data_IF_894638568636
#
_entry.id   IF_894638568636
#
_cell.length_a   1.000
_cell.length_b   1.000
_cell.length_c   1.000
_cell.angle_alpha   90.00
_cell.angle_beta   90.00
_cell.angle_gamma   90.00
#
_symmetry.space_group_name_H-M   'P 1'
#
loop_
_entity.id
_entity.type
_entity.pdbx_description
1 polymer ?
#
# COMPACT_ATOMS: atom_id res chain seq x y z
N UNK A 1 14.16 19.34 6.53
CA UNK A 1 15.16 18.38 6.04
C UNK A 1 13.91 17.06 5.78
N UNK A 2 13.90 16.46 4.29
CA UNK A 2 12.90 15.72 4.12
C UNK A 2 13.61 14.04 4.86
N UNK A 3 12.37 13.28 4.85
CA UNK A 3 12.45 12.22 5.67
C UNK A 3 12.10 10.50 4.86
N UNK A 4 13.01 9.91 4.06
CA UNK A 4 13.03 9.11 3.02
C UNK A 4 12.55 7.82 3.47
N UNK A 5 11.68 7.49 5.05
CA UNK A 5 11.20 6.63 5.66
C UNK A 5 9.64 6.96 6.18
N UNK A 6 8.74 5.92 5.97
CA UNK A 6 7.35 5.73 6.70
C UNK A 6 6.99 6.17 7.96
N UNK A 7 7.54 6.12 8.60
CA UNK A 7 7.54 6.80 10.08
C UNK A 7 9.15 7.34 10.44
N UNK A 8 9.06 8.37 11.76
CA UNK A 8 9.69 8.63 12.44
C UNK A 8 10.08 8.05 13.51
N UNK A 9 11.43 7.37 13.36
CA UNK A 9 11.94 6.05 14.51
C UNK A 9 11.86 6.18 15.97
N UNK A 10 11.71 8.09 16.56
CA UNK A 10 11.52 8.01 17.71
C UNK A 10 9.85 8.46 18.15
N UNK A 11 9.46 9.35 18.77
CA UNK A 11 8.24 10.02 19.53
C UNK A 11 7.50 11.07 19.01
N UNK A 12 6.93 11.65 18.16
CA UNK A 12 6.84 13.07 18.57
C UNK A 12 4.93 13.13 18.37
N UNK A 13 4.17 14.57 18.61
CA UNK A 13 3.23 14.67 18.23
C UNK A 13 2.78 15.85 17.30
N UNK A 14 2.08 14.77 15.84
CA UNK A 14 2.17 15.55 14.45
C UNK A 14 1.18 16.84 14.73
N UNK A 15 1.11 17.74 13.69
CA UNK A 15 0.15 18.76 13.85
C UNK A 15 -0.54 18.81 12.58
N UNK A 16 -1.55 18.08 13.09
CA UNK A 16 -2.84 18.30 11.70
C UNK A 16 -3.25 18.90 10.85
N UNK A 17 -3.48 18.73 10.06
CA UNK A 17 -4.43 20.18 9.24
C UNK A 17 -5.55 20.69 9.92
N UNK A 18 -5.98 21.96 9.47
CA UNK A 18 -6.91 22.96 10.64
C UNK A 18 -7.86 23.11 9.13
N UNK A 19 -8.71 21.84 8.58
CA UNK A 19 -9.48 21.86 7.95
C UNK A 19 -10.46 20.74 7.92
N UNK A 20 -11.87 21.32 7.62
CA UNK A 20 -13.41 21.01 7.56
C UNK A 20 -13.04 19.02 7.25
N UNK A 21 -12.54 18.27 6.43
CA UNK A 21 -12.77 17.39 5.74
C UNK A 21 -11.97 16.28 7.29
N UNK A 22 -10.64 17.51 7.52
CA UNK A 22 -10.15 16.43 9.02
C UNK A 22 -10.33 16.43 9.72
N UNK A 23 -11.07 17.44 10.44
CA UNK A 23 -12.01 17.29 11.50
C UNK A 23 -13.04 16.64 11.43
N UNK A 24 -13.61 16.33 10.72
CA UNK A 24 -14.97 15.23 9.92
C UNK A 24 -14.27 13.79 10.37
N UNK A 25 -12.79 13.70 9.77
CA UNK A 25 -12.54 12.25 10.36
C UNK A 25 -11.72 12.36 11.64
N UNK A 26 -11.06 13.27 11.92
CA UNK A 26 -10.69 13.10 13.87
C UNK A 26 -12.26 12.87 14.22
N UNK A 27 -13.37 13.25 13.96
CA UNK A 27 -14.80 13.00 15.04
C UNK A 27 -15.05 11.29 14.63
N UNK A 28 -14.56 11.02 13.39
CA UNK A 28 -15.22 9.41 13.02
C UNK A 28 -14.42 8.37 13.67
N UNK A 29 -12.38 9.04 13.33
CA UNK A 29 -11.66 8.04 13.65
C UNK A 29 -11.45 8.34 16.01
N UNK A 30 -11.72 9.24 15.72
CA UNK A 30 -11.23 9.75 17.49
C UNK A 30 -10.00 10.03 17.14
N UNK A 31 -9.80 11.75 18.21
CA UNK A 31 -8.49 12.39 17.88
C UNK A 31 -7.21 11.80 18.11
N UNK A 32 -7.13 11.12 18.79
CA UNK A 32 -6.00 9.93 19.34
C UNK A 32 -5.60 8.65 18.44
N UNK A 33 -6.73 8.50 17.67
CA UNK A 33 -6.04 7.55 16.52
C UNK A 33 -5.97 8.26 15.03
N UNK A 34 -6.83 8.98 15.11
CA UNK A 34 -5.97 10.18 14.24
C UNK A 34 -5.09 10.47 13.56
N UNK A 35 -4.34 11.05 14.83
CA UNK A 35 -2.72 11.42 14.79
C UNK A 35 -2.13 10.37 14.16
N UNK A 36 -2.40 8.76 14.18
CA UNK A 36 -1.90 8.20 13.09
C UNK A 36 -1.58 8.32 11.97
N UNK A 37 -2.32 8.87 10.87
CA UNK A 37 -2.18 9.34 9.80
C UNK A 37 -0.97 10.24 10.10
N UNK A 38 -1.02 11.76 10.39
CA UNK A 38 -0.01 12.75 10.79
C UNK A 38 1.90 12.06 11.30
N UNK A 39 1.62 10.58 11.58
CA UNK A 39 2.87 10.17 12.14
C UNK A 39 3.14 9.21 11.17
N UNK A 40 2.78 8.67 9.62
CA UNK A 40 2.85 8.14 8.36
C UNK A 40 3.23 8.58 7.13
N UNK A 41 4.48 8.62 6.43
CA UNK A 41 4.75 8.65 5.34
C UNK A 41 4.40 7.69 4.35
N UNK A 42 4.10 7.89 3.16
CA UNK A 42 3.76 6.52 2.34
C UNK A 42 4.02 7.10 1.04
N UNK A 43 4.78 5.84 -0.34
CA UNK A 43 5.00 6.88 -1.68
C UNK A 43 3.77 5.86 -1.95
N UNK A 44 2.71 6.79 -2.74
CA UNK A 44 1.76 6.74 -3.37
C UNK A 44 2.05 6.71 -4.83
N UNK A 45 1.62 5.64 -5.61
CA UNK A 45 1.39 5.44 -7.23
C UNK A 45 0.43 5.44 -8.17
N UNK A 46 0.28 6.09 -9.38
CA UNK A 46 -1.04 6.46 -9.80
C UNK A 46 -0.33 5.80 -11.26
N UNK A 47 -1.54 4.84 -11.86
CA UNK A 47 -1.39 4.08 -13.23
C UNK A 47 -2.94 4.71 -13.48
N UNK A 48 -2.85 5.32 -14.74
CA UNK A 48 -3.93 5.51 -15.91
C UNK A 48 -4.83 4.23 -15.89
N UNK A 49 -6.39 4.36 -15.40
CA UNK A 49 -7.07 3.63 -15.85
C UNK A 49 -7.01 3.57 -17.81
N UNK A 50 -7.45 1.47 -17.97
CA UNK A 50 -7.75 1.74 -19.06
C UNK A 50 -8.38 2.46 -20.35
N UNK A 51 -7.87 2.85 -21.27
CA UNK A 51 -8.36 3.85 -21.95
C UNK A 51 -10.44 3.91 -22.14
N UNK A 52 -10.98 4.21 -21.68
CA UNK A 52 -12.41 4.89 -22.26
C UNK A 52 -13.29 4.25 -21.13
N UNK A 53 -12.68 3.49 -19.69
CA UNK A 53 -13.21 3.56 -18.81
C UNK A 53 -13.70 4.62 -17.68
N UNK A 54 -13.05 5.89 -17.97
CA UNK A 54 -13.32 6.60 -16.61
C UNK A 54 -14.00 7.80 -17.21
N UNK A 55 -14.92 8.41 -16.81
CA UNK A 55 -15.29 10.15 -17.02
C UNK A 55 -14.42 10.94 -16.09
N UNK A 56 -13.88 11.61 -16.94
CA UNK A 56 -13.47 12.90 -16.02
C UNK A 56 -13.87 14.03 -15.35
N UNK A 57 -14.75 14.08 -16.03
CA UNK A 57 -16.02 15.13 -15.65
C UNK A 57 -16.62 14.58 -14.42
N UNK A 58 -17.58 13.34 -14.32
CA UNK A 58 -18.15 12.99 -13.70
C UNK A 58 -17.88 11.84 -12.13
N UNK A 59 -16.36 12.02 -12.71
CA UNK A 59 -15.24 11.48 -12.13
C UNK A 59 -16.15 9.80 -11.76
N UNK A 60 -16.33 8.85 -12.30
CA UNK A 60 -16.82 7.81 -12.44
C UNK A 60 -16.83 6.88 -13.49
N UNK A 61 -16.50 5.53 -13.04
CA UNK A 61 -16.29 4.63 -14.26
C UNK A 61 -17.01 4.42 -15.26
N UNK A 62 -17.46 4.19 -16.49
CA UNK A 62 -18.03 4.12 -17.41
C UNK A 62 -18.06 2.71 -17.99
N UNK A 63 -18.96 2.10 -17.47
CA UNK A 63 -19.13 0.50 -17.67
C UNK A 63 -20.18 -0.09 -18.89
N UNK A 64 -20.13 0.81 -19.94
CA UNK A 64 -20.78 0.86 -21.26
C UNK A 64 -19.61 0.66 -22.33
N UNK A 65 -18.75 -0.27 -21.95
CA UNK A 65 -16.97 -0.76 -22.77
C UNK A 65 -17.32 -1.81 -23.09
N UNK A 66 -16.04 -1.88 -24.21
CA UNK A 66 -15.79 -3.18 -24.55
C UNK A 66 -15.45 -4.35 -23.46
N UNK A 67 -15.63 -5.38 -23.18
CA UNK A 67 -15.77 -6.30 -22.21
C UNK A 67 -14.45 -6.37 -21.68
N UNK A 68 -12.92 -7.01 -23.03
CA UNK A 68 -11.48 -6.88 -22.57
C UNK A 68 -11.62 -5.53 -22.07
N UNK A 69 -11.87 -3.96 -22.04
CA UNK A 69 -11.69 -2.98 -21.15
C UNK A 69 -11.93 -3.51 -19.73
N UNK A 70 -13.08 -3.74 -19.69
CA UNK A 70 -13.48 -3.96 -18.21
C UNK A 70 -12.76 -5.25 -17.29
N UNK A 71 -11.86 -6.11 -18.16
CA UNK A 71 -11.55 -7.18 -17.73
C UNK A 71 -10.19 -6.75 -17.62
N UNK A 72 -8.99 -5.82 -18.12
CA UNK A 72 -8.60 -5.49 -17.92
C UNK A 72 -8.34 -4.45 -16.77
N UNK A 73 -9.13 -3.75 -16.55
CA UNK A 73 -9.59 -3.05 -14.92
C UNK A 73 -9.29 -4.11 -13.81
N UNK A 74 -10.51 -5.02 -14.26
CA UNK A 74 -10.52 -6.42 -12.95
C UNK A 74 -9.47 -6.76 -13.23
N UNK A 75 -8.30 -7.21 -14.04
CA UNK A 75 -7.37 -8.01 -13.45
C UNK A 75 -5.94 -7.03 -12.84
N UNK A 76 -5.84 -5.63 -13.40
CA UNK A 76 -5.09 -4.47 -12.95
C UNK A 76 -5.59 -4.29 -11.31
N UNK A 77 -6.86 -4.03 -11.39
CA UNK A 77 -7.28 -4.14 -9.91
C UNK A 77 -7.06 -5.37 -8.77
N UNK A 78 -6.73 -6.49 -9.40
CA UNK A 78 -6.76 -7.28 -8.50
C UNK A 78 -5.29 -7.78 -8.59
N UNK A 79 -4.26 -7.43 -9.51
CA UNK A 79 -3.38 -7.87 -9.30
C UNK A 79 -2.62 -6.27 -8.82
N UNK A 80 -3.10 -5.38 -8.47
CA UNK A 80 -2.64 -4.25 -7.61
C UNK A 80 -2.69 -4.91 -6.11
N UNK A 81 -3.64 -6.10 -5.74
CA UNK A 81 -4.32 -6.06 -4.39
C UNK A 81 -3.19 -7.38 -3.93
N UNK A 82 -3.01 -8.19 -5.05
CA UNK A 82 -2.11 -9.40 -5.22
C UNK A 82 -0.87 -9.03 -4.94
N UNK A 83 -0.40 -8.03 -5.72
CA UNK A 83 1.28 -7.44 -5.55
C UNK A 83 2.02 -6.66 -4.24
N UNK A 84 0.61 -5.98 -3.31
CA UNK A 84 0.67 -4.83 -2.09
C UNK A 84 1.49 -5.92 -1.00
N UNK A 85 1.21 -7.40 -0.68
CA UNK A 85 2.64 -7.22 0.21
C UNK A 85 4.00 -7.30 -0.06
N UNK A 86 3.96 -7.84 -2.07
CA UNK A 86 5.39 -7.79 -2.10
C UNK A 86 6.27 -6.27 -2.30
N UNK A 87 5.51 -5.97 -2.84
CA UNK A 87 5.56 -4.02 -3.42
C UNK A 87 5.63 -3.32 -1.77
N UNK A 88 4.77 -3.25 -0.22
CA UNK A 88 5.16 -2.79 1.08
C UNK A 88 6.72 -3.63 1.34
N UNK A 89 6.71 -5.08 1.28
CA UNK A 89 7.88 -5.55 1.79
C UNK A 89 9.48 -5.03 0.68
N UNK A 90 9.44 -4.28 -0.50
CA UNK A 90 10.42 -4.02 -0.97
C UNK A 90 10.74 -2.62 -0.42
N UNK A 91 9.26 -1.82 -0.22
CA UNK A 91 9.46 -0.66 0.30
C UNK A 91 9.67 -0.11 1.93
N UNK A 92 9.65 -1.40 3.02
CA UNK A 92 9.81 -1.60 4.23
C UNK A 92 10.90 -0.54 4.70
N UNK A 93 10.52 0.61 5.40
CA UNK A 93 11.69 1.74 6.18
C UNK A 93 10.96 2.16 7.94
N UNK A 94 9.88 1.29 7.91
CA UNK A 94 9.58 1.84 9.14
C UNK A 94 9.18 0.85 10.45
N UNK A 95 10.23 0.37 10.46
CA UNK A 95 10.03 -0.58 11.76
C UNK A 95 10.21 0.05 13.44
N UNK A 96 9.84 1.71 13.67
CA UNK A 96 9.57 2.04 14.80
C UNK A 96 8.36 2.65 14.78
N UNK A 97 7.62 3.00 15.51
CA UNK A 97 6.13 3.81 15.87
C UNK A 97 6.43 4.06 17.25
N UNK A 98 6.41 5.76 17.29
CA UNK A 98 6.36 6.12 18.49
C UNK A 98 7.40 6.02 19.85
N UNK A 99 8.66 5.50 19.22
CA UNK A 99 9.74 4.96 19.80
C UNK A 99 9.62 3.10 19.61
N UNK A 100 8.59 2.58 19.27
CA UNK A 100 8.67 1.37 19.93
C UNK A 100 8.89 0.33 18.63
N UNK A 101 9.70 -0.63 18.78
CA UNK A 101 9.80 -1.62 17.80
C UNK A 101 8.17 -2.33 17.40
N UNK A 102 7.57 -2.52 16.53
CA UNK A 102 6.65 -3.31 16.24
C UNK A 102 6.48 -4.08 15.46
N UNK A 103 7.34 -4.02 14.14
CA UNK A 103 7.26 -5.32 12.62
C UNK A 103 8.43 -4.35 11.92
N UNK A 104 8.57 -4.76 10.84
CA UNK A 104 9.07 -4.31 9.92
C UNK A 104 8.57 -3.41 9.09
N UNK A 105 7.08 -3.11 8.98
CA UNK A 105 6.36 -2.10 8.61
C UNK A 105 5.35 -1.77 9.71
N UNK A 106 6.02 -0.75 10.80
CA UNK A 106 4.99 -0.58 11.98
C UNK A 106 4.00 0.66 11.18
N UNK A 107 4.06 1.28 10.01
CA UNK A 107 3.07 2.11 9.41
C UNK A 107 2.24 1.16 8.87
N UNK A 108 1.98 0.32 8.13
CA UNK A 108 1.06 -0.84 7.85
C UNK A 108 0.75 -1.65 9.05
N UNK A 109 1.15 -1.96 10.18
CA UNK A 109 0.75 -2.34 11.30
C UNK A 109 -0.94 -1.35 12.04
N UNK A 110 0.18 -0.28 11.71
CA UNK A 110 -0.65 1.24 12.87
C UNK A 110 -2.10 1.48 12.21
N UNK A 111 -1.41 1.78 10.73
CA UNK A 111 -2.96 2.10 9.45
C UNK A 111 -3.64 1.04 8.99
N UNK A 112 -3.40 0.29 9.02
CA UNK A 112 -4.33 -0.66 8.78
C UNK A 112 -5.03 -1.58 9.86
N UNK A 113 -4.11 -1.74 11.01
CA UNK A 113 -4.30 -2.62 12.08
C UNK A 113 -5.77 -3.81 11.86
N UNK A 114 -6.49 -3.81 12.71
CA UNK A 114 -7.68 -4.83 12.70
C UNK A 114 -7.11 -5.92 13.20
N UNK A 115 -7.69 -7.20 13.00
CA UNK A 115 -7.94 -8.73 13.16
C UNK A 115 -6.97 -9.12 12.27
N UNK A 116 -6.82 -9.24 11.01
CA UNK A 116 -5.59 -9.13 10.59
C UNK A 116 -3.77 -8.84 10.56
N UNK A 117 -3.81 -7.71 11.49
CA UNK A 117 -2.53 -7.49 12.06
C UNK A 117 -2.58 -7.90 13.92
N UNK A 118 -3.87 -8.31 14.31
CA UNK A 118 -3.66 -8.29 15.91
C UNK A 118 -3.42 -7.14 16.11
N UNK A 119 -4.23 -6.28 15.88
CA UNK A 119 -3.40 -4.91 16.59
C UNK A 119 -5.08 -3.84 16.51
N UNK A 120 -5.52 -3.34 17.99
CA UNK A 120 -7.05 -2.81 18.29
C UNK A 120 -6.95 -1.45 17.55
N UNK A 121 -5.64 -0.98 17.82
CA UNK A 121 -5.23 0.72 18.32
C UNK A 121 -4.99 1.28 16.87
N UNK A 122 -4.50 0.60 15.52
CA UNK A 122 -4.89 0.80 14.57
C UNK A 122 -5.80 1.36 13.92
N UNK A 123 -5.20 2.76 12.94
CA UNK A 123 -6.17 3.85 12.31
C UNK A 123 -7.58 3.38 11.69
N UNK A 124 -7.41 2.29 11.13
CA UNK A 124 -8.55 1.74 10.07
C UNK A 124 -9.09 -0.21 10.93
N UNK A 125 -8.37 0.26 12.28
CA UNK A 125 -8.71 -1.06 12.71
C UNK A 125 -10.41 -1.92 12.99
N UNK A 126 -10.94 -0.90 13.13
CA UNK A 126 -12.78 -1.02 12.91
C UNK A 126 -13.14 -0.54 11.91
N UNK A 127 -12.68 -0.20 10.92
CA UNK A 127 -13.29 0.51 9.65
C UNK A 127 -12.22 -0.21 8.24
N UNK A 128 -12.74 -1.21 8.64
CA UNK A 128 -11.18 -2.15 7.52
C UNK A 128 -11.96 -1.65 6.12
N UNK A 129 -13.20 -1.65 6.08
CA UNK A 129 -13.70 -1.12 4.29
C UNK A 129 -13.29 0.07 4.18
N UNK A 130 -12.37 0.68 5.08
CA UNK A 130 -12.41 2.15 4.04
C UNK A 130 -10.71 2.37 4.07
N UNK A 131 -9.74 1.24 5.05
CA UNK A 131 -8.32 1.80 5.14
C UNK A 131 -8.11 0.05 4.55
N UNK A 132 -8.34 -1.07 4.83
CA UNK A 132 -7.90 -2.22 4.73
C UNK A 132 -7.72 -2.32 3.33
N UNK A 133 -6.58 -3.75 3.39
CA UNK A 133 -6.22 -4.31 2.15
C UNK A 133 -7.61 -4.76 0.77
N UNK A 134 -8.53 -4.17 0.21
CA UNK A 134 -9.40 -4.80 -0.29
C UNK A 134 -10.14 -6.39 -1.00
N UNK A 135 -10.70 -7.09 -0.95
CA UNK A 135 -10.81 -8.44 -1.16
C UNK A 135 -10.67 -8.00 -2.86
N UNK A 136 -10.52 -9.29 -3.88
CA UNK A 136 -10.49 -9.21 -5.31
C UNK A 136 -11.88 -8.57 -5.65
N UNK A 137 -11.75 -8.50 -7.16
CA UNK A 137 -13.13 -8.09 -7.01
C UNK A 137 -13.48 -8.96 -8.69
N UNK A 138 -14.73 -9.48 -9.00
CA UNK A 138 -14.96 -10.62 -10.32
C UNK A 138 -15.26 -9.54 -11.44
N UNK A 139 -16.31 -8.53 -11.37
CA UNK A 139 -16.37 -7.61 -12.46
C UNK A 139 -15.98 -6.40 -12.43
N UNK A 140 -16.43 -5.31 -13.30
CA UNK A 140 -15.95 -3.94 -13.08
C UNK A 140 -17.47 -2.97 -12.50
N UNK A 141 -18.37 -4.03 -12.55
CA UNK A 141 -19.83 -3.70 -11.45
C UNK A 141 -19.35 -3.84 -10.14
N UNK A 142 -18.59 -5.43 -9.33
CA UNK A 142 -18.04 -5.32 -8.30
C UNK A 142 -17.21 -4.16 -7.63
N UNK A 143 -16.78 -3.70 -8.74
CA UNK A 143 -15.69 -2.23 -8.58
C UNK A 143 -16.70 -1.17 -8.01
N UNK A 144 -17.90 -0.77 -8.91
CA UNK A 144 -18.55 0.29 -8.70
C UNK A 144 -19.64 0.11 -7.39
N UNK A 145 -19.93 -1.16 -7.13
CA UNK A 145 -20.97 -1.58 -6.24
C UNK A 145 -19.88 -1.29 -4.65
N UNK A 146 -18.96 -1.68 -4.85
CA UNK A 146 -18.17 -1.31 -3.42
C UNK A 146 -18.15 -0.23 -3.50
N UNK A 147 -17.08 0.84 -4.33
CA UNK A 147 -17.06 2.45 -4.14
C UNK A 147 -18.52 3.13 -3.55
N UNK A 148 -19.38 2.43 -4.05
CA UNK A 148 -20.96 3.24 -4.23
C UNK A 148 -21.22 2.87 -1.95
N UNK A 149 -21.21 1.52 -2.24
CA UNK A 149 -21.13 0.82 -0.44
C UNK A 149 -20.58 1.85 0.59
N UNK A 150 -18.99 1.76 0.19
CA UNK A 150 -18.17 2.68 0.75
C UNK A 150 -18.62 4.29 1.10
N UNK A 151 -19.33 4.92 0.02
CA UNK A 151 -19.36 6.05 -0.06
C UNK A 151 -21.11 6.28 1.28
N UNK A 152 -22.09 4.98 0.61
CA UNK A 152 -23.28 5.11 1.62
C UNK A 152 -23.03 4.98 3.01
N UNK A 153 -21.41 4.02 3.36
CA UNK A 153 -21.49 4.07 4.85
C UNK A 153 -20.53 4.80 5.26
N UNK A 154 -20.33 5.71 4.63
CA UNK A 154 -18.93 6.94 5.01
C UNK A 154 -20.58 8.06 5.24
N UNK A 155 -21.26 8.49 4.09
CA UNK A 155 -22.23 9.29 4.87
C UNK A 155 -22.64 8.73 6.12
N UNK A 156 -23.37 7.50 6.62
CA UNK A 156 -24.13 6.84 7.52
C UNK A 156 -23.01 6.97 8.89
N UNK A 157 -22.05 7.17 8.68
CA UNK A 157 -21.05 7.83 9.98
C UNK A 157 -21.19 9.25 9.88
N UNK A 158 -21.53 9.96 8.90
CA UNK A 158 -21.27 11.46 8.96
C UNK A 158 -22.33 12.12 9.78
N UNK A 159 -23.67 10.85 9.04
CA UNK A 159 -24.99 11.67 9.73
C UNK A 159 -25.24 10.92 11.29
N UNK A 160 -24.29 9.86 12.07
CA UNK A 160 -24.33 9.07 13.38
C UNK A 160 -23.33 10.40 14.19
N UNK A 161 -23.07 10.99 13.71
CA UNK A 161 -21.97 12.51 14.17
C UNK A 161 -23.11 13.63 14.39
N UNK A 162 -24.44 13.39 13.78
CA UNK A 162 -24.81 14.52 13.63
C UNK A 162 -24.48 15.77 13.18
N UNK A 163 -23.95 15.40 11.78
CA UNK A 163 -23.36 16.67 10.88
C UNK A 163 -24.30 16.74 10.01
N UNK A 164 -24.54 17.75 9.22
CA UNK A 164 -25.47 17.91 7.96
C UNK A 164 -25.04 17.14 6.96
N UNK A 165 -25.11 16.23 6.00
CA UNK A 165 -24.60 15.55 4.74
C UNK A 165 -24.03 16.59 3.48
N UNK A 166 -24.52 17.55 4.01
CA UNK A 166 -24.02 18.59 2.84
C UNK A 166 -22.68 18.69 2.93
N UNK A 167 -22.09 18.18 4.12
CA UNK A 167 -20.53 18.40 4.69
C UNK A 167 -20.00 17.49 2.98
N UNK A 168 -20.78 16.86 2.45
CA UNK A 168 -20.09 15.25 1.62
C UNK A 168 -19.58 16.75 0.08
N UNK A 169 -20.09 17.37 0.08
CA UNK A 169 -19.25 18.28 -1.20
C UNK A 169 -18.03 18.92 -0.76
N UNK A 170 -17.91 18.74 0.14
CA UNK A 170 -16.29 18.68 0.41
C UNK A 170 -15.32 17.48 0.21
N UNK A 171 -15.91 16.29 -0.41
CA UNK A 171 -15.29 15.96 -0.97
C UNK A 171 -15.93 15.75 -2.08
N UNK A 172 -14.59 15.65 -3.60
CA UNK A 172 -15.09 16.11 -4.82
C UNK A 172 -15.30 15.05 -5.45
N UNK A 173 -15.06 13.89 -5.04
CA UNK A 173 -16.13 12.32 -5.65
C UNK A 173 -16.65 11.47 -4.70
N UNK A 174 -17.36 10.91 -4.97
CA UNK A 174 -17.52 9.29 -4.09
C UNK A 174 -16.24 8.42 -3.80
N UNK A 175 -15.35 8.49 -4.84
CA UNK A 175 -14.18 7.49 -4.79
C UNK A 175 -12.73 8.59 -3.71
N UNK A 176 -13.41 9.51 -3.37
CA UNK A 176 -12.29 10.32 -2.29
C UNK A 176 -12.85 9.96 -0.96
N UNK A 177 -14.21 8.87 -0.65
CA UNK A 177 -14.51 8.63 0.93
C UNK A 177 -14.01 7.16 1.07
N UNK A 178 -12.35 6.62 0.56
CA UNK A 178 -11.57 5.50 1.06
C UNK A 178 -10.65 5.73 0.87
N UNK A 179 -9.80 5.21 1.70
CA UNK A 179 -8.33 5.61 2.43
C UNK A 179 -7.59 3.86 1.85
N UNK A 180 -8.42 2.46 1.16
CA UNK A 180 -7.60 1.42 0.81
C UNK A 180 -6.31 1.19 -0.02
N UNK A 181 -5.14 0.74 0.24
CA UNK A 181 -4.06 0.46 -0.42
C UNK A 181 -4.37 0.18 -1.44
N UNK A 182 -5.20 0.02 -2.35
CA UNK A 182 -5.56 -0.08 -3.80
C UNK A 182 -6.97 0.59 -3.84
N UNK A 183 -7.08 1.35 -4.57
CA UNK A 183 -8.20 2.22 -4.98
C UNK A 183 -8.40 2.71 -6.34
N UNK A 184 -10.01 3.10 -6.71
CA UNK A 184 -9.47 3.79 -8.21
C UNK A 184 -9.93 5.19 -7.18
N UNK A 185 -8.85 6.01 -8.37
CA UNK A 185 -8.69 7.49 -7.47
C UNK A 185 -9.70 8.84 -8.60
N UNK A 186 -10.03 9.50 -7.81
CA UNK A 186 -10.89 10.63 -8.94
C UNK A 186 -9.93 10.90 -10.41
N UNK A 187 -8.73 11.06 -10.19
CA UNK A 187 -8.16 11.36 -10.95
C UNK A 187 -7.76 10.48 -12.08
N UNK A 188 -9.22 9.60 -12.67
CA UNK A 188 -9.08 8.41 -13.66
C UNK A 188 -7.56 7.18 -13.48
N UNK A 189 -7.54 7.14 -12.05
CA UNK A 189 -6.32 6.40 -11.89
C UNK A 189 -6.47 5.18 -10.88
N UNK A 190 -5.82 3.78 -11.01
CA UNK A 190 -5.54 2.66 -9.96
C UNK A 190 -4.44 3.56 -9.02
N UNK A 191 -4.95 3.96 -8.09
CA UNK A 191 -3.88 4.08 -7.18
C UNK A 191 -3.14 3.00 -6.11
N UNK A 192 -1.88 2.51 -6.13
CA UNK A 192 -1.10 2.01 -4.92
C UNK A 192 -0.42 2.84 -3.85
N UNK A 193 -1.34 2.83 -2.71
CA UNK A 193 -0.74 3.68 -1.49
C UNK A 193 -0.29 2.79 -0.56
N UNK A 194 -0.02 1.85 -0.52
CA UNK A 194 0.39 1.07 0.90
C UNK A 194 1.43 1.15 1.35
N UNK A 195 2.05 1.88 0.63
CA UNK A 195 3.55 1.51 0.49
C UNK A 195 4.02 2.45 1.22
N UNK A 196 5.20 2.22 1.99
CA UNK A 196 6.32 3.32 2.87
C UNK A 196 7.05 4.52 2.18
N UNK A 197 7.11 5.63 2.59
CA UNK A 197 7.64 6.51 1.94
C UNK A 197 9.54 5.68 1.60
N UNK A 198 10.44 5.86 0.77
CA UNK A 198 11.77 5.19 1.08
C UNK A 198 12.64 6.07 0.20
N UNK A 199 13.97 5.48 -0.41
CA UNK A 199 14.72 6.07 -0.90
C UNK A 199 14.68 6.36 -2.53
N UNK A 200 14.97 7.37 -3.29
CA UNK A 200 14.64 7.20 -4.91
C UNK A 200 15.07 6.54 -5.75
N UNK A 201 16.09 5.36 -5.44
CA UNK A 201 16.05 4.05 -6.15
C UNK A 201 14.95 3.02 -5.75
N UNK A 202 14.90 2.71 -4.52
CA UNK A 202 13.53 2.29 -4.41
C UNK A 202 12.31 2.47 -4.61
N UNK A 203 11.76 3.54 -4.80
CA UNK A 203 10.90 4.17 -5.48
C UNK A 203 11.02 3.87 -6.84
N UNK A 204 11.99 4.25 -7.62
CA UNK A 204 12.42 4.48 -9.31
C UNK A 204 11.53 2.57 -9.45
N UNK A 205 12.63 1.46 -8.54
CA UNK A 205 12.42 -0.15 -8.90
C UNK A 205 10.95 -0.29 -8.89
N UNK A 206 10.11 0.27 -7.40
CA UNK A 206 8.62 -0.64 -7.92
C UNK A 206 8.00 -0.15 -8.75
N UNK A 207 7.78 1.48 -9.00
CA UNK A 207 7.70 2.08 -10.12
C UNK A 207 7.58 1.40 -11.64
N UNK A 208 8.97 1.51 -11.96
CA UNK A 208 9.35 0.53 -12.98
C UNK A 208 8.23 -0.91 -13.28
N UNK A 209 8.71 -1.73 -11.59
CA UNK A 209 7.37 -2.75 -11.83
C UNK A 209 6.22 -2.71 -12.29
N UNK A 210 5.57 -1.85 -11.71
CA UNK A 210 4.07 -1.84 -11.33
C UNK A 210 3.69 -1.40 -12.69
N UNK A 211 4.41 -0.35 -13.41
CA UNK A 211 4.34 0.09 -14.51
C UNK A 211 4.12 -0.74 -15.86
N UNK A 212 5.20 -1.05 -15.95
CA UNK A 212 5.45 -2.55 -16.78
C UNK A 212 4.31 -3.70 -16.61
N UNK A 213 4.06 -4.02 -15.56
CA UNK A 213 2.73 -5.03 -15.02
C UNK A 213 1.42 -4.28 -15.67
N UNK A 214 0.89 -3.24 -15.55
CA UNK A 214 -0.19 -2.37 -15.58
C UNK A 214 -0.15 -2.42 -17.08
N UNK A 215 0.30 -2.23 -17.74
CA UNK A 215 0.98 -2.00 -19.07
C UNK A 215 0.53 -3.36 -19.61
N UNK A 216 1.04 -4.30 -19.66
CA UNK A 216 0.84 -5.83 -20.04
C UNK A 216 -0.27 -6.09 -19.96
N UNK A 217 -0.73 -5.54 -18.54
CA UNK A 217 -2.51 -6.55 -18.31
C UNK A 217 -3.58 -5.20 -19.19
N UNK A 218 -3.12 -4.40 -18.97
CA UNK A 218 -3.86 -3.00 -19.66
C UNK A 218 -4.05 -3.32 -21.54
N UNK A 219 -2.80 -3.18 -21.60
CA UNK A 219 -2.56 -3.37 -23.63
C UNK A 219 -2.64 -4.74 -24.47
N UNK A 220 -1.85 -5.38 -23.30
CA UNK A 220 -2.29 -6.87 -23.65
C UNK A 220 -3.13 -8.12 -23.55
N UNK A 221 -3.83 -7.29 -22.49
CA UNK A 221 -5.09 -8.04 -22.03
C UNK A 221 -4.62 -9.27 -21.38
N UNK A 222 -3.65 -9.52 -20.55
CA UNK A 222 -3.13 -10.44 -19.67
C UNK A 222 -4.50 -10.56 -18.46
N UNK A 223 -4.76 -12.04 -17.99
CA UNK A 223 -5.66 -12.06 -17.53
C UNK A 223 -5.10 -12.25 -16.05
N UNK A 224 -5.65 -11.53 -15.02
CA UNK A 224 -5.27 -12.58 -13.14
C UNK A 224 -6.53 -13.20 -12.88
N UNK A 225 -6.01 -14.22 -12.47
CA UNK A 225 -6.79 -15.46 -11.79
C UNK A 225 -6.10 -15.97 -10.48
N UNK A 226 -7.57 -15.65 -9.44
CA UNK A 226 -6.79 -15.97 -8.12
C UNK A 226 -7.03 -17.89 -8.19
N UNK A 227 -6.00 -18.53 -7.52
CA UNK A 227 -6.30 -20.00 -7.87
C UNK A 227 -5.01 -20.93 -6.62
N UNK A 228 -5.39 -21.90 -6.38
CA UNK A 228 -4.53 -22.93 -5.32
C UNK A 228 -3.00 -22.77 -6.54
N UNK A 229 -2.77 -22.66 -7.74
CA UNK A 229 -1.52 -22.57 -8.32
C UNK A 229 -0.72 -20.99 -7.68
N UNK A 230 -1.99 -20.08 -7.99
CA UNK A 230 -0.72 -18.99 -7.14
C UNK A 230 -0.38 -19.02 -5.60
N UNK A 231 -0.61 -19.99 -4.62
CA UNK A 231 -0.32 -19.64 -3.30
C UNK A 231 1.50 -20.70 -3.56
N UNK A 232 1.22 -21.61 -4.32
CA UNK A 232 2.48 -22.70 -4.87
C UNK A 232 3.23 -21.74 -5.54
N UNK A 233 2.81 -21.34 -6.71
CA UNK A 233 3.54 -20.76 -7.67
C UNK A 233 3.05 -19.35 -8.06
N UNK A 234 3.14 -18.72 -7.23
CA UNK A 234 2.48 -16.68 -7.21
C UNK A 234 3.09 -16.26 -8.00
N UNK A 235 2.41 -15.83 -9.07
CA UNK A 235 2.77 -14.71 -10.32
C UNK A 235 3.24 -16.15 -11.17
N UNK A 236 2.82 -16.94 -11.16
CA UNK A 236 3.17 -18.09 -12.53
C UNK A 236 2.15 -17.61 -13.91
N UNK A 237 2.95 -17.54 -14.96
CA UNK A 237 2.60 -16.81 -15.85
C UNK A 237 2.09 -18.15 -17.05
N UNK A 238 1.41 -18.67 -17.62
CA UNK A 238 0.57 -19.45 -18.44
C UNK A 238 0.32 -18.71 -19.76
N UNK A 239 0.29 -18.56 -20.97
CA UNK A 239 0.11 -18.18 -21.75
C UNK A 239 -0.11 -16.28 -21.97
N UNK A 240 -1.44 -15.79 -21.60
CA UNK A 240 -1.58 -14.72 -21.44
C UNK A 240 -2.35 -14.44 -19.49
N UNK A 241 -1.87 -15.64 -19.12
CA UNK A 241 -2.87 -15.96 -17.88
C UNK A 241 -1.93 -15.67 -16.49
N UNK A 242 -1.96 -14.99 -15.84
CA UNK A 242 -0.98 -14.74 -14.64
C UNK A 242 -1.80 -15.15 -13.41
N UNK A 243 -1.30 -16.31 -12.67
CA UNK A 243 -2.02 -17.02 -11.46
C UNK A 243 -1.51 -16.41 -9.93
N UNK A 244 -2.47 -15.79 -9.72
CA UNK A 244 -1.98 -15.17 -8.02
C UNK A 244 -2.81 -15.80 -7.04
N UNK A 245 -2.46 -16.15 -5.55
CA UNK A 245 -3.24 -16.61 -4.36
C UNK A 245 -4.60 -16.09 -4.04
N UNK A 246 -5.27 -16.84 -3.58
CA UNK A 246 -6.65 -16.00 -3.14
C UNK A 246 -6.81 -15.02 -2.49
N UNK A 247 -7.65 -14.06 -2.75
CA UNK A 247 -7.78 -12.61 -1.85
C UNK A 247 -7.51 -13.05 -0.04
N UNK A 248 -8.02 -13.67 0.27
CA UNK A 248 -7.95 -14.66 1.60
C UNK A 248 -6.83 -14.59 2.10
N UNK A 249 -5.89 -15.31 1.39
CA UNK A 249 -4.54 -15.86 1.68
C UNK A 249 -3.38 -14.40 1.74
N UNK A 250 -3.85 -13.18 0.23
CA UNK A 250 -2.73 -12.45 0.29
C UNK A 250 -3.39 -11.44 2.03
N UNK A 251 -5.00 -11.45 2.70
CA UNK A 251 -5.28 -10.82 3.63
C UNK A 251 -5.02 -10.82 4.84
N UNK A 252 -4.84 -12.43 4.86
CA UNK A 252 -4.44 -12.80 6.47
C UNK A 252 -2.80 -13.37 6.34
N UNK A 253 -2.61 -14.16 5.80
CA UNK A 253 -1.37 -14.30 5.75
C UNK A 253 0.14 -13.83 4.93
N UNK A 254 0.04 -13.15 3.86
CA UNK A 254 1.02 -12.77 3.27
C UNK A 254 1.19 -11.21 3.92
N UNK A 255 -0.15 -10.42 4.13
CA UNK A 255 0.08 -8.62 4.38
C UNK A 255 0.71 -8.93 6.11
N UNK A 256 -0.12 -10.05 6.89
CA UNK A 256 0.86 -10.10 8.46
C UNK A 256 2.11 -10.77 8.00
N UNK A 257 2.85 -11.52 7.82
CA UNK A 257 4.19 -12.17 7.48
C UNK A 257 4.93 -10.69 6.61
N UNK A 258 4.35 -10.10 5.87
CA UNK A 258 4.74 -8.92 5.46
C UNK A 258 5.05 -8.02 6.61
N UNK A 259 4.38 -7.50 6.75
CA UNK A 259 4.34 -6.19 7.99
C UNK A 259 5.31 -6.74 9.07
N UNK A 260 5.01 -8.12 9.64
CA UNK A 260 5.88 -8.25 10.89
C UNK A 260 7.57 -9.13 10.97
N UNK A 261 7.59 -9.74 9.64
CA UNK A 261 8.37 -10.45 9.36
C UNK A 261 9.32 -10.09 8.26
N UNK A 262 8.87 -9.39 7.29
CA UNK A 262 9.45 -9.20 6.07
C UNK A 262 10.13 -10.04 5.08
N UNK A 263 11.05 -10.07 5.08
CA UNK A 263 12.13 -10.83 3.81
C UNK A 263 12.38 -11.62 4.97
N UNK A 264 12.85 -11.76 6.10
CA UNK A 264 13.17 -13.08 7.37
C UNK A 264 11.85 -13.95 7.27
N UNK A 265 10.89 -14.35 6.45
CA UNK A 265 9.74 -14.93 6.23
C UNK A 265 9.99 -15.71 4.95
N UNK A 266 10.57 -17.03 4.50
CA UNK A 266 10.58 -17.63 3.79
C UNK A 266 9.59 -17.71 2.92
N UNK A 267 8.45 -17.69 3.12
CA UNK A 267 7.06 -17.54 2.56
C UNK A 267 6.91 -16.13 1.56
N UNK A 268 7.53 -14.63 2.44
CA UNK A 268 7.60 -13.20 1.87
C UNK A 268 8.36 -13.16 0.90
N UNK A 269 10.10 -14.27 1.67
CA UNK A 269 11.04 -13.95 0.12
C UNK A 269 10.58 -14.56 -0.80
N UNK A 270 10.61 -15.43 -0.78
CA UNK A 270 9.84 -16.60 -1.81
C UNK A 270 8.46 -15.43 -2.90
N UNK A 271 7.32 -15.20 -2.14
CA UNK A 271 6.42 -14.15 -2.74
C UNK A 271 7.01 -13.07 -3.52
N UNK A 272 7.85 -12.30 -2.54
CA UNK A 272 8.68 -11.39 -3.40
C UNK A 272 10.12 -11.53 -4.78
N UNK A 273 10.24 -12.49 -4.74
CA UNK A 273 11.56 -13.46 -5.47
C UNK A 273 10.71 -13.80 -6.64
N UNK A 274 9.33 -14.40 -6.54
CA UNK A 274 8.45 -14.30 -7.48
C UNK A 274 7.59 -13.32 -8.04
N UNK A 275 7.77 -12.51 -7.59
CA UNK A 275 7.10 -10.95 -8.31
C UNK A 275 7.80 -10.28 -8.85
N UNK A 276 9.12 -10.52 -8.87
CA UNK A 276 10.16 -9.54 -8.94
C UNK A 276 10.33 -10.53 -10.66
N UNK A 277 10.35 -11.45 -10.38
CA UNK A 277 10.61 -12.58 -12.01
C UNK A 277 9.55 -12.29 -12.51
N UNK A 278 8.48 -12.04 -12.57
CA UNK A 278 7.52 -12.08 -13.22
C UNK A 278 7.54 -10.45 -13.55
N UNK A 279 7.50 -9.55 -13.32
CA UNK A 279 8.05 -7.75 -13.30
C UNK A 279 9.27 -7.96 -14.24
N UNK A 280 10.12 -8.74 -14.07
CA UNK A 280 11.14 -8.97 -15.42
C UNK A 280 10.73 -9.07 -16.51
N UNK A 281 10.41 -10.19 -16.97
CA UNK A 281 9.63 -10.65 -18.12
C UNK A 281 9.19 -9.73 -18.80
N UNK A 282 8.24 -8.72 -18.43
CA UNK A 282 7.50 -7.59 -18.84
C UNK A 282 8.41 -6.74 -19.14
N UNK A 283 9.66 -6.30 -18.32
CA UNK A 283 10.09 -4.81 -18.66
C UNK A 283 11.35 -4.93 -19.67
N UNK A 284 11.49 -4.57 -20.53
CA UNK A 284 12.58 -3.77 -21.48
C UNK A 284 13.97 -3.81 -21.05
N UNK A 285 14.83 -4.61 -22.17
CA UNK A 285 15.95 -4.90 -21.42
C UNK A 285 17.02 -3.50 -20.77
N UNK A 286 16.45 -2.47 -21.60
CA UNK A 286 17.49 -1.30 -21.46
C UNK A 286 16.93 -0.46 -19.71
N UNK A 287 15.71 -1.31 -19.57
CA UNK A 287 15.12 -0.69 -18.28
C UNK A 287 15.24 -1.65 -17.09
N UNK A 288 15.97 -2.28 -17.11
CA UNK A 288 16.13 -3.88 -15.86
C UNK A 288 17.08 -3.51 -14.55
N UNK A 289 18.25 -2.20 -15.24
CA UNK A 289 19.05 -1.77 -14.20
C UNK A 289 18.07 -0.97 -13.15
N UNK A 290 16.88 -0.13 -13.32
CA UNK A 290 16.13 0.03 -12.34
C UNK A 290 15.94 -0.45 -11.22
N UNK A 291 15.76 -2.18 -11.28
CA UNK A 291 15.20 -3.35 -10.70
C UNK A 291 16.78 -3.41 -9.69
N UNK A 292 17.66 -2.84 -10.42
CA UNK A 292 18.92 -3.38 -9.23
C UNK A 292 18.87 -3.29 -7.38
N UNK A 293 18.03 -2.10 -7.09
CA UNK A 293 17.95 -2.25 -5.79
C UNK A 293 17.21 -2.96 -5.21
N UNK A 294 16.02 -3.55 -5.73
CA UNK A 294 14.91 -4.88 -5.30
C UNK A 294 15.96 -6.13 -5.48
N UNK A 295 16.23 -6.16 -6.31
CA UNK A 295 17.80 -7.27 -6.32
C UNK A 295 18.12 -7.29 -5.49
N UNK A 296 19.22 -6.51 -5.36
CA UNK A 296 20.03 -6.09 -4.21
C UNK A 296 19.93 -6.63 -2.56
N UNK A 297 18.08 -6.06 -2.58
CA UNK A 297 17.19 -6.49 -1.35
C UNK A 297 16.98 -7.80 -1.03
N UNK A 298 16.57 -8.55 -2.44
CA UNK A 298 16.39 -10.02 -2.42
C UNK A 298 17.83 -10.62 -2.48
N UNK A 299 19.05 -10.87 -2.49
CA UNK A 299 19.92 -11.11 -2.60
C UNK A 299 20.50 -11.24 -1.11
N UNK A 300 20.56 -9.92 -0.67
CA UNK A 300 20.99 -9.79 1.02
C UNK A 300 20.08 -10.32 1.91
N UNK A 301 18.63 -10.67 1.55
CA UNK A 301 17.24 -10.64 2.43
C UNK A 301 16.76 -9.84 3.28
N UNK A 302 17.48 -8.61 2.89
CA UNK A 302 17.30 -7.24 3.45
C UNK A 302 16.77 -5.87 3.24
N UNK A 303 15.89 -5.19 3.89
CA UNK A 303 15.39 -4.27 3.22
C UNK A 303 15.71 -2.88 4.03
N UNK A 304 15.18 -1.65 3.86
CA UNK A 304 15.59 -0.45 4.74
C UNK A 304 15.25 -0.42 5.80
N UNK A 305 14.39 -1.16 6.51
CA UNK A 305 14.11 -1.41 7.76
C UNK A 305 14.72 -2.28 8.63
N UNK A 306 15.55 -3.42 7.84
CA UNK A 306 16.16 -4.65 8.82
C UNK A 306 17.84 -3.55 8.78
N UNK A 307 18.06 -2.54 7.61
CA UNK A 307 18.96 -1.67 7.89
C UNK A 307 19.22 -0.73 9.16
N UNK A 308 17.78 -0.28 9.44
CA UNK A 308 17.60 0.88 10.61
C UNK A 308 17.58 -0.31 11.90
N UNK A 309 16.86 -1.73 11.65
CA UNK A 309 17.07 -2.23 12.93
C UNK A 309 18.52 -2.84 13.03
N UNK A 310 19.80 -3.22 12.13
CA UNK A 310 21.17 -3.48 12.29
C UNK A 310 22.20 -2.61 13.10
N UNK A 311 21.60 -1.24 12.09
CA UNK A 311 22.21 0.26 12.39
C UNK A 311 21.71 -0.01 14.42
N UNK A 312 20.79 -0.06 14.73
CA UNK A 312 19.83 0.58 16.32
C UNK A 312 20.93 -0.63 16.84
N UNK A 313 20.59 -2.06 16.73
CA UNK A 313 20.82 -2.46 17.26
C UNK A 313 22.74 -2.50 17.69
N UNK A 314 23.31 -2.06 16.68
CA UNK A 314 25.06 -2.28 17.00
C UNK A 314 25.33 -0.96 17.84
N UNK A 315 24.33 -0.19 18.11
CA UNK A 315 24.24 1.02 19.30
C UNK A 315 23.37 0.49 20.48
N UNK A 316 23.27 -0.75 21.00
CA UNK A 316 22.56 -1.25 22.08
C UNK A 316 21.09 -1.32 22.36
N UNK A 317 20.54 -0.86 20.65
CA UNK A 317 19.07 -1.11 21.17
C UNK A 317 18.89 -2.47 21.45
N UNK A 318 18.09 -2.89 21.92
CA UNK A 318 16.81 -3.85 22.09
C UNK A 318 15.04 -3.41 22.08
N UNK A 319 15.31 -4.60 21.16
CA UNK A 319 13.39 -4.06 20.76
C UNK A 319 12.38 -4.37 21.88
N UNK A 320 13.07 -4.89 23.08
CA UNK A 320 12.06 -4.50 24.04
C UNK A 320 12.01 -3.29 24.57
N UNK A 321 12.79 -2.26 24.39
CA UNK A 321 13.07 -1.18 24.75
C UNK A 321 12.46 0.05 23.73
N UNK A 322 12.29 1.26 24.11
CA UNK A 322 12.22 2.41 23.51
C UNK A 322 13.18 2.83 22.79
N UNK A 323 13.62 2.94 21.82
CA UNK A 323 14.69 3.76 21.27
C UNK A 323 15.12 4.90 21.66
N UNK A 324 16.32 5.46 21.75
CA UNK A 324 16.68 6.92 22.26
C UNK A 324 16.48 7.64 21.80
N UNK A 325 16.43 8.69 21.99
CA UNK A 325 15.94 10.03 21.10
C UNK A 325 17.06 10.12 20.04
N UNK A 326 18.18 10.46 20.79
CA UNK A 326 19.56 10.51 20.12
C UNK A 326 20.12 9.63 18.99
N UNK A 327 19.22 8.40 19.10
CA UNK A 327 19.86 7.24 18.34
C UNK A 327 18.41 7.43 17.13
N UNK A 328 17.08 7.79 17.46
CA UNK A 328 16.38 7.60 16.78
C UNK A 328 16.76 9.34 15.68
N UNK A 329 17.03 10.41 16.51
CA UNK A 329 18.11 11.17 15.85
C UNK A 329 18.46 10.90 14.47
N UNK A 330 19.68 10.20 14.77
CA UNK A 330 21.45 9.69 14.20
C UNK A 330 20.41 8.56 13.03
N UNK A 331 19.59 7.95 13.32
CA UNK A 331 18.84 7.14 11.79
C UNK A 331 17.93 8.27 10.93
N UNK A 332 17.65 9.20 11.86
CA UNK A 332 16.69 10.37 10.59
C UNK A 332 17.57 10.38 9.56
N UNK A 333 18.62 11.39 10.29
CA UNK A 333 19.75 12.04 9.51
C UNK A 333 20.41 11.31 8.98
N UNK A 334 21.22 10.33 9.32
CA UNK A 334 21.83 9.17 7.98
C UNK A 334 20.55 9.13 6.75
N UNK A 335 19.61 8.96 7.09
CA UNK A 335 18.70 8.58 5.76
C UNK A 335 18.44 10.27 5.29
N UNK A 336 18.33 11.08 5.33
CA UNK A 336 18.00 11.91 4.81
C UNK A 336 19.17 12.44 4.29
N UNK A 337 20.39 12.43 4.96
CA UNK A 337 21.63 12.82 3.79
C UNK A 337 22.08 12.11 2.55
N UNK A 338 21.27 11.15 2.51
CA UNK A 338 21.34 9.78 1.51
C UNK A 338 20.67 10.32 0.27
N UNK A 339 19.65 11.27 1.15
CA UNK A 339 18.51 12.27 -0.30
C UNK A 339 19.46 12.69 -1.12
N UNK A 340 20.43 13.64 -0.95
CA UNK A 340 21.38 14.70 -0.99
C UNK A 340 22.63 14.08 -1.85
N UNK A 341 22.75 12.77 -1.91
CA UNK A 341 23.35 12.12 -2.40
C UNK A 341 22.97 11.36 -3.99
#
# INVERSE_FOLDING_TARGET
>A
MLLPLGTYPGSFIPSMRDDKPYKIKESIFGKNRFKIAGRCAGFHYHYTLPRGIFDDQLRVLKLMVRSKIKDSLVSSYNMMIAADPALTTFMQSSPFYQGKYLGKDSRMIMYRGGKYFKNTDGLYANLQEFGGLPPYRLTALDIMDIITTRYELWKSYIKSLGLNIKVLSLYGSILDTTWNPVKINPNGTLEQRGMDMNHLVNIAGVSVAIRFILKKLQEEFYMVVPSEIGIKEPFKIEKDTIYIPPSFYVRRELQFDAAYKGMGSDLIYNYCKRFLSMAKSFIPKNRLVLLEPLQKMLTKKKTVSDEILDFAHKRGFKKSENIPINLATEIALAHSERLSR
#
